data_IF_394324870157
#
_entry.id   IF_394324870157
#
_cell.length_a   1.000
_cell.length_b   1.000
_cell.length_c   1.000
_cell.angle_alpha   90.00
_cell.angle_beta   90.00
_cell.angle_gamma   90.00
#
_symmetry.space_group_name_H-M   'P 1'
#
loop_
_entity.id
_entity.type
_entity.pdbx_description
1 polymer ?
#
# COMPACT_ATOMS: atom_id res chain seq x y z
N UNK A 1 25.79 10.26 12.10
CA UNK A 1 24.78 9.10 11.40
C UNK A 1 23.76 9.18 12.55
N UNK A 2 22.40 9.51 11.84
CA UNK A 2 20.99 9.00 12.75
C UNK A 2 19.90 8.19 12.31
N UNK A 3 19.99 6.85 12.37
CA UNK A 3 18.89 6.19 12.26
C UNK A 3 17.66 6.00 12.64
N UNK A 4 16.41 5.73 11.60
CA UNK A 4 15.17 5.73 12.44
C UNK A 4 14.42 4.59 11.48
N UNK A 5 13.55 4.18 12.25
CA UNK A 5 12.91 3.32 11.33
C UNK A 5 11.00 3.35 11.63
N UNK A 6 10.79 2.64 11.18
CA UNK A 6 8.86 3.02 11.18
C UNK A 6 8.40 1.42 11.20
N UNK A 7 7.69 1.02 12.03
CA UNK A 7 6.66 -0.46 11.73
C UNK A 7 5.07 -0.38 11.85
N UNK A 8 4.78 -0.44 10.58
CA UNK A 8 2.84 -0.03 10.63
C UNK A 8 2.43 -1.50 10.16
N UNK A 9 1.29 -1.94 11.31
CA UNK A 9 0.17 -3.04 10.78
C UNK A 9 -0.89 -2.81 11.33
N UNK A 10 -1.82 -3.23 10.92
CA UNK A 10 -3.41 -3.12 10.29
C UNK A 10 -4.00 -4.64 10.03
N UNK A 11 -5.02 -4.71 10.59
CA UNK A 11 -5.50 -6.05 10.56
C UNK A 11 -6.41 -6.39 9.14
N UNK A 12 -6.18 -5.72 8.33
CA UNK A 12 -6.87 -5.27 7.20
C UNK A 12 -8.54 -4.90 7.38
N UNK A 13 -9.09 -3.60 6.53
CA UNK A 13 -10.50 -3.33 6.86
C UNK A 13 -11.24 -4.74 6.21
N UNK A 14 -12.52 -4.49 6.68
CA UNK A 14 -13.79 -5.47 6.93
C UNK A 14 -14.54 -5.02 5.08
N UNK A 15 -14.83 -6.23 4.78
CA UNK A 15 -15.59 -5.85 3.22
C UNK A 15 -17.09 -6.64 3.26
N UNK A 16 -17.48 -6.22 2.46
CA UNK A 16 -18.74 -7.03 1.51
C UNK A 16 -18.77 -7.80 0.44
N UNK A 17 -18.44 -8.75 0.00
CA UNK A 17 -18.33 -8.92 -1.23
C UNK A 17 -19.37 -10.31 -1.53
N UNK A 18 -19.58 -9.70 -3.15
CA UNK A 18 -20.57 -11.00 -3.80
C UNK A 18 -20.44 -12.10 -3.75
N UNK A 19 -20.92 -13.09 -3.19
CA UNK A 19 -20.83 -14.48 -2.91
C UNK A 19 -21.87 -15.34 -3.80
N UNK A 20 -23.09 -14.99 -4.19
CA UNK A 20 -23.32 -15.96 -5.19
C UNK A 20 -24.02 -14.78 -6.71
N UNK A 21 -24.30 -15.33 -7.60
CA UNK A 21 -24.62 -14.63 -8.81
C UNK A 21 -25.94 -15.76 -9.35
N UNK A 22 -27.33 -15.44 -9.65
CA UNK A 22 -28.20 -15.84 -9.88
C UNK A 22 -29.34 -14.84 -11.03
N UNK A 23 -30.03 -16.02 -12.02
CA UNK A 23 -30.99 -14.80 -12.97
C UNK A 23 -32.21 -14.99 -11.68
N UNK A 24 -32.84 -13.60 -11.74
CA UNK A 24 -34.07 -13.34 -11.58
C UNK A 24 -34.68 -12.45 -12.64
N UNK A 25 -35.52 -13.20 -13.61
CA UNK A 25 -36.53 -12.65 -14.63
C UNK A 25 -35.40 -12.17 -15.43
N UNK A 26 -34.69 -12.94 -15.88
CA UNK A 26 -33.49 -12.73 -17.03
C UNK A 26 -32.52 -11.60 -16.76
N UNK A 27 -32.43 -11.40 -15.54
CA UNK A 27 -31.48 -10.24 -15.07
C UNK A 27 -30.62 -10.68 -13.73
N UNK A 28 -28.88 -10.25 -14.51
CA UNK A 28 -28.28 -11.14 -13.34
C UNK A 28 -27.85 -10.08 -12.19
N UNK A 29 -28.52 -11.09 -11.21
CA UNK A 29 -28.69 -10.59 -9.61
C UNK A 29 -27.33 -11.24 -8.81
N UNK A 30 -26.61 -10.39 -8.40
CA UNK A 30 -25.78 -10.28 -7.07
C UNK A 30 -26.20 -10.43 -6.10
N UNK A 31 -25.85 -11.57 -4.91
CA UNK A 31 -25.86 -11.52 -3.32
C UNK A 31 -24.62 -11.13 -3.00
N UNK A 32 -24.73 -10.33 -1.98
CA UNK A 32 -23.82 -10.08 -1.44
C UNK A 32 -24.01 -10.92 -0.25
N UNK A 33 -22.52 -10.65 0.39
CA UNK A 33 -22.40 -11.37 2.40
C UNK A 33 -23.15 -9.74 3.25
N UNK A 34 -22.82 -10.37 4.13
CA UNK A 34 -23.51 -9.50 5.37
C UNK A 34 -22.28 -8.66 4.95
N UNK A 35 -22.91 -7.42 5.59
CA UNK A 35 -22.08 -6.39 5.93
C UNK A 35 -20.48 -6.39 7.21
N UNK A 36 -19.70 -6.32 6.41
CA UNK A 36 -18.03 -6.19 6.72
C UNK A 36 -18.11 -8.24 7.40
N UNK A 37 -18.58 -9.06 6.64
CA UNK A 37 -18.75 -10.04 6.91
C UNK A 37 -17.00 -10.66 6.64
N UNK A 38 -16.37 -10.27 5.54
CA UNK A 38 -15.00 -10.34 5.20
C UNK A 38 -13.76 -9.47 5.56
N UNK A 39 -12.51 -9.73 5.65
CA UNK A 39 -11.73 -8.85 5.85
C UNK A 39 -10.46 -9.12 5.31
N UNK A 40 -10.10 -8.01 4.68
CA UNK A 40 -8.63 -8.05 3.54
C UNK A 40 -7.52 -8.70 4.28
N UNK A 41 -6.94 -8.93 3.46
CA UNK A 41 -5.13 -9.54 4.30
C UNK A 41 -4.61 -8.34 5.33
N UNK A 42 -3.78 -8.83 6.09
CA UNK A 42 -3.53 -8.03 6.76
C UNK A 42 -2.45 -7.09 6.40
N UNK A 43 -2.50 -5.49 6.64
CA UNK A 43 -1.60 -4.55 6.12
C UNK A 43 -0.24 -4.56 6.90
N UNK A 44 0.68 -4.73 6.58
CA UNK A 44 2.23 -4.34 7.30
C UNK A 44 2.74 -3.93 6.48
N UNK A 45 3.94 -2.67 6.69
CA UNK A 45 4.72 -1.92 5.90
C UNK A 45 5.87 -2.18 7.28
N UNK A 46 7.36 -1.81 6.81
CA UNK A 46 8.38 -1.43 7.41
C UNK A 46 9.21 -0.44 6.72
N UNK A 47 9.64 0.33 7.34
CA UNK A 47 10.09 1.86 6.35
C UNK A 47 11.70 2.09 7.37
N UNK A 48 12.51 2.33 6.51
CA UNK A 48 13.99 2.73 7.09
C UNK A 48 14.60 4.16 6.49
N UNK A 49 14.90 4.79 7.42
CA UNK A 49 15.91 5.70 6.77
C UNK A 49 17.53 5.72 7.57
N UNK A 50 18.26 6.48 7.02
CA UNK A 50 19.69 6.76 7.77
C UNK A 50 19.93 8.39 7.12
N UNK A 51 19.73 9.15 8.25
CA UNK A 51 20.23 10.60 7.82
C UNK A 51 22.30 10.51 8.12
N UNK A 52 22.91 10.90 7.30
CA UNK A 52 24.02 11.67 7.08
C UNK A 52 23.99 12.93 7.49
N UNK A 53 24.64 13.89 8.54
CA UNK A 53 24.44 15.26 8.92
C UNK A 53 26.35 15.48 8.69
N UNK A 54 27.00 15.79 8.01
CA UNK A 54 28.40 15.61 7.92
C UNK A 54 29.00 17.28 8.78
N UNK A 55 29.77 16.91 9.75
CA UNK A 55 30.86 17.66 10.62
C UNK A 55 30.50 19.44 10.07
N UNK A 56 29.97 20.48 10.38
CA UNK A 56 29.77 21.24 10.22
C UNK A 56 31.03 22.22 10.62
N UNK A 57 31.97 22.79 10.19
CA UNK A 57 33.03 23.68 10.39
C UNK A 57 31.86 25.09 11.23
N UNK A 58 32.45 25.44 12.25
CA UNK A 58 31.61 27.17 12.32
C UNK A 58 31.49 27.82 11.52
N UNK A 59 32.56 27.68 10.76
CA UNK A 59 33.01 28.94 9.86
C UNK A 59 32.11 28.90 8.80
N UNK A 60 30.80 27.67 8.50
CA UNK A 60 31.16 27.38 6.88
C UNK A 60 29.31 28.00 7.20
N UNK A 61 28.89 29.01 6.18
CA UNK A 61 27.83 30.03 5.81
C UNK A 61 26.87 29.01 5.25
N UNK A 62 27.00 27.24 4.97
CA UNK A 62 25.76 26.55 4.64
C UNK A 62 25.75 24.97 5.79
N UNK A 63 24.69 24.65 5.93
CA UNK A 63 24.51 23.12 6.55
C UNK A 63 23.89 22.15 5.27
N UNK A 64 24.53 20.71 5.30
CA UNK A 64 24.39 20.11 4.20
C UNK A 64 24.29 18.92 5.55
N UNK A 65 22.94 18.13 5.13
CA UNK A 65 22.23 16.59 5.21
C UNK A 65 21.87 16.09 4.15
N UNK A 66 21.86 14.49 4.35
CA UNK A 66 21.86 13.32 3.30
C UNK A 66 20.83 12.80 4.01
N UNK A 67 19.51 12.17 3.53
CA UNK A 67 18.31 11.05 3.84
C UNK A 67 18.41 10.09 3.07
N UNK A 68 18.90 9.04 3.24
CA UNK A 68 18.97 7.86 1.97
C UNK A 68 17.35 7.30 3.18
N UNK A 69 16.87 7.02 2.44
CA UNK A 69 15.53 6.66 3.36
C UNK A 69 14.69 4.32 2.39
N UNK A 70 14.26 3.68 2.41
CA UNK A 70 14.01 2.78 2.01
C UNK A 70 12.17 3.00 2.40
N UNK A 71 10.93 3.17 1.63
CA UNK A 71 10.24 2.52 1.97
C UNK A 71 9.49 1.00 1.54
N UNK A 72 8.60 0.62 2.10
CA UNK A 72 8.65 -1.12 2.16
C UNK A 72 9.51 -2.06 2.14
N UNK A 73 10.66 -2.14 2.94
CA UNK A 73 12.00 -2.53 2.84
C UNK A 73 11.59 -4.22 2.28
N UNK A 74 10.91 -4.57 2.76
CA UNK A 74 10.40 -6.10 2.24
C UNK A 74 9.40 -6.52 1.06
N UNK A 75 9.61 -5.44 0.43
CA UNK A 75 8.16 -5.24 -0.69
C UNK A 75 7.16 -5.86 -0.58
N UNK A 76 6.39 -5.67 0.29
CA UNK A 76 5.54 -6.55 0.31
C UNK A 76 3.86 -5.61 -0.43
N UNK A 77 3.29 -6.38 -0.89
CA UNK A 77 2.44 -6.25 -1.60
C UNK A 77 0.77 -5.99 -1.08
N UNK A 78 0.58 -4.89 -0.14
CA UNK A 78 -0.02 -4.67 0.73
C UNK A 78 -1.48 -4.46 -0.35
N UNK A 79 -2.44 -5.01 0.02
CA UNK A 79 -4.01 -4.54 -0.48
C UNK A 79 -4.22 -2.98 -0.48
N UNK A 80 -4.39 -2.36 -1.80
CA UNK A 80 -4.94 -1.02 -1.69
C UNK A 80 -6.69 -1.16 -1.57
N UNK A 81 -6.79 -2.06 -2.93
CA UNK A 81 -8.51 -2.49 -3.01
C UNK A 81 -8.76 -3.71 -3.51
N UNK A 82 -9.82 -4.82 -3.48
CA UNK A 82 -9.90 -5.71 -3.67
C UNK A 82 -11.31 -5.48 -5.29
N UNK A 83 -11.26 -6.06 -6.14
CA UNK A 83 -12.65 -5.81 -7.08
C UNK A 83 -12.28 -7.07 -7.51
N UNK A 84 -13.98 -7.77 -8.27
CA UNK A 84 -14.46 -9.13 -8.35
C UNK A 84 -14.56 -8.41 -9.89
N UNK A 85 -13.66 -9.40 -10.37
CA UNK A 85 -13.88 -9.70 -11.72
C UNK A 85 -14.33 -11.04 -12.30
N UNK A 86 -15.53 -11.11 -13.48
CA UNK A 86 -16.41 -11.90 -13.97
C UNK A 86 -15.86 -12.35 -15.26
N UNK A 87 -15.46 -13.47 -15.51
CA UNK A 87 -15.10 -13.58 -16.69
C UNK A 87 -15.69 -14.64 -17.25
N UNK A 88 -16.53 -14.74 -18.62
CA UNK A 88 -17.47 -15.75 -19.32
C UNK A 88 -18.90 -15.18 -19.48
N UNK A 89 -19.58 -16.11 -19.23
CA UNK A 89 -21.35 -15.63 -19.65
C UNK A 89 -22.08 -16.60 -18.81
N UNK A 90 -22.77 -15.61 -17.69
CA UNK A 90 -23.89 -16.04 -17.22
C UNK A 90 -25.04 -17.26 -17.46
N UNK A 91 -25.43 -16.81 -18.79
CA UNK A 91 -26.24 -17.23 -19.99
C UNK A 91 -26.06 -18.49 -20.64
N UNK A 92 -24.29 -18.79 -20.07
CA UNK A 92 -23.87 -20.33 -20.99
C UNK A 92 -23.60 -21.23 -19.92
N UNK A 93 -23.59 -20.62 -18.51
CA UNK A 93 -23.31 -21.12 -17.69
C UNK A 93 -21.57 -21.67 -16.85
N UNK A 94 -21.04 -20.74 -17.71
CA UNK A 94 -19.32 -20.74 -17.52
C UNK A 94 -19.04 -19.37 -16.91
N UNK A 95 -19.86 -18.74 -15.66
CA UNK A 95 -19.27 -17.25 -15.26
C UNK A 95 -18.59 -18.04 -14.22
N UNK A 96 -17.44 -17.23 -13.98
CA UNK A 96 -16.41 -17.55 -13.34
C UNK A 96 -16.03 -16.24 -12.68
N UNK A 97 -16.18 -15.99 -11.32
CA UNK A 97 -15.97 -14.77 -10.89
C UNK A 97 -14.49 -15.05 -10.07
N UNK A 98 -13.85 -13.81 -10.02
CA UNK A 98 -12.15 -13.89 -9.46
C UNK A 98 -12.10 -12.65 -8.44
N UNK A 99 -12.05 -12.40 -7.35
CA UNK A 99 -11.17 -11.37 -6.32
C UNK A 99 -9.65 -11.22 -7.12
N UNK A 100 -9.80 -9.91 -7.40
CA UNK A 100 -8.13 -9.60 -7.75
C UNK A 100 -8.24 -8.33 -6.83
N UNK A 101 -6.50 -8.65 -5.90
CA UNK A 101 -6.49 -7.37 -5.39
C UNK A 101 -5.41 -6.04 -6.28
N UNK A 102 -5.66 -5.07 -5.79
CA UNK A 102 -4.24 -4.25 -6.36
C UNK A 102 -3.73 -3.84 -5.05
N UNK A 103 -2.60 -3.35 -5.41
CA UNK A 103 -1.37 -2.83 -4.48
C UNK A 103 -0.62 -1.54 -5.46
N UNK A 104 -0.48 -1.17 -3.97
CA UNK A 104 -0.22 0.55 -4.86
C UNK A 104 1.48 0.77 -5.13
N UNK A 105 2.12 0.62 -3.93
CA UNK A 105 3.90 0.17 -3.95
C UNK A 105 4.44 -0.54 -3.30
N UNK A 106 5.19 -1.18 -3.94
CA UNK A 106 6.40 -1.78 -3.74
C UNK A 106 7.52 -1.32 -2.81
N UNK A 107 8.78 -2.37 -2.81
CA UNK A 107 9.90 -1.20 -2.48
C UNK A 107 10.44 0.05 -3.20
N UNK A 108 9.97 1.25 -2.49
CA UNK A 108 10.58 2.44 -2.64
C UNK A 108 12.21 3.30 -2.33
N UNK A 109 12.83 3.03 -3.16
CA UNK A 109 14.28 3.88 -2.03
C UNK A 109 14.43 5.05 -2.75
N UNK A 110 14.76 5.87 -1.48
CA UNK A 110 15.21 7.61 -1.79
C UNK A 110 16.45 8.06 -1.13
N UNK A 111 17.10 9.34 -2.36
CA UNK A 111 18.21 9.85 -1.55
C UNK A 111 17.56 11.33 -1.86
N UNK A 112 17.54 12.14 -0.42
CA UNK A 112 17.46 13.70 -0.20
C UNK A 112 18.59 14.14 0.07
N UNK A 113 19.02 15.15 -0.45
CA UNK A 113 20.04 16.07 0.02
C UNK A 113 19.38 17.09 0.14
N UNK A 114 19.42 18.11 1.75
CA UNK A 114 19.18 18.95 2.09
C UNK A 114 20.34 20.11 2.41
N UNK A 115 19.90 21.37 2.28
CA UNK A 115 20.94 22.67 2.56
C UNK A 115 19.86 23.45 3.06
N UNK A 116 20.62 24.22 4.12
CA UNK A 116 20.33 25.11 4.63
C UNK A 116 21.38 26.27 4.70
N UNK A 117 20.96 27.92 4.56
CA UNK A 117 21.98 28.74 4.37
C UNK A 117 21.62 29.23 5.64
N UNK A 118 22.73 29.72 6.36
CA UNK A 118 22.94 30.53 7.63
C UNK A 118 22.65 32.24 7.54
N UNK A 119 21.79 32.53 7.23
CA UNK A 119 21.72 34.49 7.00
C UNK A 119 22.15 34.75 8.79
N UNK A 120 23.43 35.89 8.29
CA UNK A 120 24.12 37.20 9.07
C UNK A 120 22.56 37.63 9.81
#
# INVERSE_FOLDING_TARGET
WRLSGIFVYGTGAALSVPQRFYFISGVLTQQYSNINDYRMAAYHRADLAATYTPNSNPNKKWKSQWVFSMYNVYSRQNPYFIYFDQEGAAAQGNLKVSARQVSLFPVIPSVTWNLSFISR
#
